data_IF_415110479489
#
_entry.id   IF_415110479489
#
_cell.length_a   1.000
_cell.length_b   1.000
_cell.length_c   1.000
_cell.angle_alpha   90.00
_cell.angle_beta   90.00
_cell.angle_gamma   90.00
#
_symmetry.space_group_name_H-M   'P 1'
#
loop_
_entity.id
_entity.type
_entity.pdbx_description
1 polymer ?
#
# COMPACT_ATOMS: atom_id res chain seq x y z
N UNK A 1 -10.08 45.23 -16.51
CA UNK A 1 -9.12 43.80 -15.68
C UNK A 1 -10.25 44.06 -14.48
N UNK A 2 -11.03 43.26 -14.70
CA UNK A 2 -11.77 43.48 -13.02
C UNK A 2 -11.19 42.21 -12.28
N UNK A 3 -10.41 43.22 -10.97
CA UNK A 3 -9.78 42.10 -10.66
C UNK A 3 -10.85 41.84 -9.20
N UNK A 4 -11.85 40.18 -9.11
CA UNK A 4 -12.74 40.48 -8.22
C UNK A 4 -12.06 39.70 -6.73
N UNK A 5 -12.44 40.77 -5.97
CA UNK A 5 -11.94 40.60 -4.22
C UNK A 5 -12.55 39.87 -4.08
N UNK A 6 -11.91 38.16 -3.59
CA UNK A 6 -12.37 37.09 -3.03
C UNK A 6 -12.97 37.46 -1.51
N UNK A 7 -14.19 37.71 -1.17
CA UNK A 7 -14.50 38.00 0.36
C UNK A 7 -15.01 36.35 0.49
N UNK A 8 -14.18 36.08 1.16
CA UNK A 8 -13.82 34.54 2.16
C UNK A 8 -14.82 35.10 3.21
N UNK A 9 -15.75 34.35 3.33
CA UNK A 9 -16.40 34.47 4.66
C UNK A 9 -15.58 33.94 5.78
N UNK A 10 -15.29 34.37 6.86
CA UNK A 10 -14.87 33.52 8.58
C UNK A 10 -14.61 32.40 8.37
N UNK A 11 -15.65 31.84 8.37
CA UNK A 11 -16.88 30.41 8.25
C UNK A 11 -15.85 29.13 7.36
N UNK A 12 -16.29 29.85 6.23
CA UNK A 12 -15.28 29.17 5.27
C UNK A 12 -13.93 29.01 4.97
N UNK A 13 -13.50 30.05 5.35
CA UNK A 13 -11.82 30.13 5.84
C UNK A 13 -11.34 29.26 7.22
N UNK A 14 -12.13 29.03 8.21
CA UNK A 14 -12.05 27.96 9.09
C UNK A 14 -11.73 26.65 8.61
N UNK A 15 -13.41 26.49 8.17
CA UNK A 15 -13.71 25.25 7.51
C UNK A 15 -12.53 24.69 6.41
N UNK A 16 -12.06 25.29 5.39
CA UNK A 16 -10.77 25.42 4.57
C UNK A 16 -9.61 25.08 5.19
N UNK A 17 -9.38 25.05 6.12
CA UNK A 17 -7.90 25.27 7.29
C UNK A 17 -8.32 24.00 7.82
N UNK A 18 -9.93 23.47 8.64
CA UNK A 18 -9.54 22.39 9.29
C UNK A 18 -9.49 21.59 8.07
N UNK A 19 -10.04 21.27 6.67
CA UNK A 19 -9.87 20.55 5.94
C UNK A 19 -8.34 19.96 5.55
N UNK A 20 -7.98 21.25 5.77
CA UNK A 20 -6.23 21.34 5.74
C UNK A 20 -5.36 20.44 6.44
N UNK A 21 -6.00 20.67 7.68
CA UNK A 21 -5.39 19.80 9.46
C UNK A 21 -5.65 18.97 8.87
N UNK A 22 -7.14 18.18 8.57
CA UNK A 22 -7.19 16.66 8.72
C UNK A 22 -6.34 16.39 7.30
N UNK A 23 -6.04 16.68 6.34
CA UNK A 23 -5.12 16.34 5.20
C UNK A 23 -3.41 16.50 5.31
N UNK A 24 -3.14 17.29 6.08
CA UNK A 24 -1.80 17.27 7.08
C UNK A 24 -1.52 15.96 8.02
N UNK A 25 -2.79 15.55 8.81
CA UNK A 25 -2.72 14.19 9.69
C UNK A 25 -2.26 13.40 8.97
N UNK A 26 -3.53 13.29 7.77
CA UNK A 26 -3.35 11.95 7.43
C UNK A 26 -1.66 12.00 6.42
N UNK A 27 -1.47 12.99 5.20
CA UNK A 27 -0.16 13.02 5.32
C UNK A 27 1.03 12.10 6.19
N UNK A 28 1.06 13.19 7.89
CA UNK A 28 1.78 12.69 8.58
C UNK A 28 1.49 11.05 8.82
N UNK A 29 0.42 10.31 8.79
CA UNK A 29 0.46 9.16 9.31
C UNK A 29 0.63 8.15 8.15
N UNK A 30 0.71 8.36 7.02
CA UNK A 30 0.97 8.02 6.02
C UNK A 30 3.12 8.04 5.45
N UNK A 31 3.42 9.27 6.11
CA UNK A 31 5.04 9.44 6.13
C UNK A 31 5.61 8.50 7.58
N UNK A 32 4.80 8.25 8.48
CA UNK A 32 4.78 6.96 9.36
C UNK A 32 5.53 6.23 8.80
N UNK A 33 4.17 5.61 8.57
CA UNK A 33 4.55 4.05 7.94
C UNK A 33 5.31 3.81 6.89
N UNK A 34 5.54 4.91 5.51
CA UNK A 34 6.56 4.77 5.08
C UNK A 34 7.98 5.30 5.38
N UNK A 35 8.11 5.78 6.79
CA UNK A 35 9.47 5.66 7.45
C UNK A 35 9.76 3.67 8.02
N UNK A 36 8.94 3.08 8.65
CA UNK A 36 8.69 2.02 8.96
C UNK A 36 9.09 0.94 7.97
N UNK A 37 8.14 0.88 6.80
CA UNK A 37 8.90 0.45 5.69
C UNK A 37 10.27 0.71 5.11
N UNK A 38 10.94 1.84 5.67
CA UNK A 38 12.55 2.03 5.25
C UNK A 38 13.02 2.02 5.75
N UNK A 39 12.63 1.44 7.32
CA UNK A 39 13.95 0.81 8.02
C UNK A 39 14.80 -0.18 8.06
N UNK A 40 14.08 -0.87 6.84
CA UNK A 40 15.11 -2.22 6.30
C UNK A 40 14.62 -2.10 4.91
N UNK A 41 16.12 -2.27 4.30
CA UNK A 41 16.43 -2.79 3.11
C UNK A 41 15.83 -3.66 2.14
N UNK A 42 15.92 -4.99 2.73
CA UNK A 42 15.06 -6.35 2.21
C UNK A 42 13.29 -5.89 3.28
N UNK A 43 12.42 -5.91 2.88
CA UNK A 43 11.36 -6.01 3.78
C UNK A 43 10.69 -7.09 3.48
N UNK A 44 10.14 -7.62 4.61
CA UNK A 44 9.14 -8.61 4.72
C UNK A 44 7.75 -8.17 5.27
N UNK A 45 7.12 -8.88 4.26
CA UNK A 45 5.38 -8.94 5.00
C UNK A 45 4.33 -9.68 5.10
N UNK A 46 3.62 -10.19 5.61
CA UNK A 46 2.19 -10.69 5.19
C UNK A 46 1.45 -9.71 4.10
N UNK A 47 1.11 -10.33 3.21
CA UNK A 47 0.14 -9.87 1.87
C UNK A 47 -0.78 -10.28 1.81
N UNK A 48 -2.09 -10.14 1.16
CA UNK A 48 -3.24 -10.36 0.43
C UNK A 48 -3.20 -10.38 -0.61
N UNK A 49 -3.65 -11.21 -1.23
CA UNK A 49 -3.63 -11.07 -3.06
C UNK A 49 -5.25 -10.27 -3.27
N UNK A 50 -4.86 -9.36 -3.94
CA UNK A 50 -6.10 -8.29 -4.22
C UNK A 50 -6.68 -8.76 -5.58
N UNK A 51 -5.43 -8.41 -6.43
CA UNK A 51 -5.64 -9.09 -8.18
C UNK A 51 -4.35 -9.12 -8.54
N UNK A 52 -4.56 -10.21 -9.63
CA UNK A 52 -3.96 -10.88 -10.77
C UNK A 52 -3.85 -10.09 -12.10
N UNK A 53 -3.06 -9.53 -12.48
CA UNK A 53 -2.46 -8.89 -13.98
C UNK A 53 -1.84 -10.23 -14.74
N UNK A 54 -2.23 -10.82 -15.56
CA UNK A 54 -1.43 -12.00 -16.06
C UNK A 54 -0.48 -11.12 -17.24
N UNK A 55 0.96 -11.28 -17.35
CA UNK A 55 1.64 -10.76 -18.81
C UNK A 55 2.26 -11.87 -19.28
N UNK A 56 2.83 -11.47 -20.34
CA UNK A 56 3.78 -12.87 -21.06
C UNK A 56 4.83 -13.80 -20.34
N UNK A 57 5.63 -12.99 -19.64
CA UNK A 57 7.09 -13.16 -18.77
C UNK A 57 6.52 -13.64 -17.26
N UNK A 58 5.95 -12.62 -16.87
CA UNK A 58 5.54 -12.45 -15.38
C UNK A 58 3.98 -12.00 -14.96
N UNK A 59 3.77 -12.30 -13.70
CA UNK A 59 2.32 -11.54 -13.48
C UNK A 59 2.61 -10.55 -12.51
N UNK A 60 2.06 -9.25 -13.12
CA UNK A 60 1.52 -8.21 -12.02
C UNK A 60 1.20 -8.64 -11.07
N UNK A 61 1.28 -8.84 -9.82
CA UNK A 61 -0.13 -8.81 -8.39
C UNK A 61 -0.11 -7.86 -7.76
N UNK A 62 -1.37 -7.29 -7.49
CA UNK A 62 -1.29 -6.08 -6.84
C UNK A 62 -2.02 -6.66 -5.11
N UNK A 63 -1.36 -6.53 -4.38
CA UNK A 63 -0.85 -7.19 -2.81
C UNK A 63 -1.44 -5.78 -1.96
N UNK A 64 -1.87 -6.61 -0.81
CA UNK A 64 -2.00 -5.49 0.23
C UNK A 64 -1.27 -6.24 1.47
N UNK A 65 -0.35 -5.30 2.27
CA UNK A 65 0.56 -5.28 3.17
C UNK A 65 -0.07 -4.54 4.47
N UNK A 66 0.70 -4.61 5.60
CA UNK A 66 -0.16 -3.87 6.69
C UNK A 66 -0.09 -2.08 6.39
N UNK A 67 -0.98 -1.56 6.35
CA UNK A 67 -1.19 -0.21 6.35
C UNK A 67 -0.34 0.24 4.77
N UNK A 68 -0.53 -0.65 3.45
CA UNK A 68 -0.16 -0.42 1.82
C UNK A 68 -0.75 -0.74 1.29
N UNK A 69 -0.85 -0.99 0.12
CA UNK A 69 -1.55 -1.49 -1.19
C UNK A 69 0.29 -1.12 -2.07
N UNK A 70 0.49 -2.38 -3.01
CA UNK A 70 1.35 -2.21 -3.71
C UNK A 70 1.40 -3.15 -4.88
N UNK A 71 2.37 -3.35 -5.86
CA UNK A 71 2.18 -3.96 -6.99
C UNK A 71 3.22 -4.80 -6.89
N UNK A 72 3.44 -5.59 -6.96
CA UNK A 72 4.63 -6.88 -7.60
C UNK A 72 4.24 -7.61 -8.78
N UNK A 73 5.90 -7.78 -9.06
CA UNK A 73 5.98 -8.81 -10.12
C UNK A 73 6.49 -10.13 -9.46
N UNK A 74 5.81 -11.20 -9.94
CA UNK A 74 6.01 -12.66 -9.44
C UNK A 74 6.86 -13.68 -10.78
N UNK A 75 6.99 -14.76 -10.71
CA UNK A 75 7.30 -15.44 -11.71
C UNK A 75 5.99 -16.06 -12.50
N UNK A 76 5.90 -17.03 -13.64
CA UNK A 76 4.88 -17.50 -14.31
C UNK A 76 4.23 -18.76 -13.73
N UNK A 77 5.28 -19.40 -12.95
CA UNK A 77 5.06 -20.71 -12.60
C UNK A 77 4.73 -21.15 -10.94
N UNK A 78 3.86 -19.74 -10.54
CA UNK A 78 3.39 -19.50 -9.14
C UNK A 78 1.74 -19.84 -8.65
N UNK A 79 1.39 -21.16 -8.96
CA UNK A 79 0.30 -21.24 -8.89
C UNK A 79 -0.41 -20.13 -7.64
N UNK A 80 -0.62 -18.67 -7.48
CA UNK A 80 -0.95 -17.45 -6.83
C UNK A 80 -2.46 -17.64 -7.57
N UNK A 81 -3.20 -17.33 -6.27
CA UNK A 81 -5.44 -16.88 -6.65
C UNK A 81 -4.99 -15.89 -5.72
N UNK A 82 -5.76 -15.36 -6.19
CA UNK A 82 -6.75 -13.64 -5.37
C UNK A 82 -6.78 -14.52 -3.89
N UNK A 83 -6.88 -13.64 -3.28
CA UNK A 83 -7.65 -13.75 -1.43
C UNK A 83 -6.43 -15.17 -1.08
N UNK A 84 -5.34 -15.23 -1.81
CA UNK A 84 -3.84 -16.02 -1.09
C UNK A 84 -3.72 -14.67 -0.03
N UNK A 85 -3.35 -15.57 0.85
CA UNK A 85 -2.25 -14.71 2.09
C UNK A 85 -0.62 -15.30 1.64
N UNK A 86 0.12 -14.50 1.63
CA UNK A 86 1.55 -14.55 1.00
C UNK A 86 2.33 -13.73 1.75
N UNK A 87 3.53 -13.94 2.57
CA UNK A 87 4.64 -13.39 3.63
C UNK A 87 5.39 -13.40 2.21
N UNK A 88 5.38 -11.97 1.87
CA UNK A 88 6.18 -11.37 0.66
C UNK A 88 7.52 -10.89 1.11
N UNK A 89 9.09 -10.77 0.21
CA UNK A 89 9.85 -9.99 0.87
C UNK A 89 10.54 -9.47 -0.84
N UNK A 90 10.83 -8.45 -0.27
CA UNK A 90 11.06 -7.07 -1.26
C UNK A 90 11.97 -6.26 -0.84
N UNK A 91 12.65 -5.56 -2.16
CA UNK A 91 14.03 -4.15 -1.83
C UNK A 91 12.94 -2.97 -1.82
N UNK A 92 13.53 -2.29 -0.42
CA UNK A 92 12.75 -1.28 -0.74
C UNK A 92 13.59 -0.02 -0.71
N UNK A 93 14.96 0.03 -1.61
CA UNK A 93 15.95 1.18 -1.45
C UNK A 93 15.11 2.12 -2.50
N UNK A 94 14.50 1.40 -3.68
CA UNK A 94 13.90 2.40 -5.12
C UNK A 94 12.53 2.92 -4.60
N UNK A 95 11.93 2.72 -3.35
CA UNK A 95 10.50 3.39 -2.62
C UNK A 95 11.08 4.85 -2.48
N UNK A 96 10.42 5.64 -2.70
CA UNK A 96 9.96 7.43 -2.38
C UNK A 96 8.95 7.20 -1.47
N UNK A 97 8.93 8.25 -0.87
CA UNK A 97 7.74 8.70 -0.69
C UNK A 97 6.53 8.49 -1.76
N UNK A 98 6.91 9.66 -2.38
CA UNK A 98 6.11 9.91 -3.41
C UNK A 98 4.98 8.34 -4.14
N UNK A 99 6.06 7.65 -4.21
CA UNK A 99 5.71 6.16 -5.07
C UNK A 99 5.16 5.49 -4.04
N UNK A 100 5.46 5.83 -3.03
CA UNK A 100 4.66 4.96 -1.60
C UNK A 100 3.14 5.25 -1.69
N UNK A 101 2.76 6.61 -1.47
CA UNK A 101 1.19 7.28 -1.54
C UNK A 101 0.61 6.83 -3.09
N UNK A 102 1.67 6.29 -4.12
CA UNK A 102 0.68 5.67 -4.97
C UNK A 102 0.30 4.51 -5.30
N UNK A 103 0.71 4.02 -4.31
CA UNK A 103 1.15 2.22 -4.42
C UNK A 103 2.14 1.91 -5.31
N UNK A 104 3.31 1.47 -4.54
CA UNK A 104 4.69 1.73 -5.88
C UNK A 104 4.54 0.60 -6.49
N UNK A 105 5.61 0.10 -7.27
CA UNK A 105 5.96 -1.62 -7.90
C UNK A 105 6.94 -1.64 -7.82
N UNK A 106 6.96 -3.31 -7.00
CA UNK A 106 8.50 -3.78 -6.93
C UNK A 106 8.81 -5.20 -7.55
N UNK A 107 9.78 -5.74 -7.11
CA UNK A 107 10.01 -6.94 -7.47
C UNK A 107 10.24 -7.84 -6.58
N UNK A 108 9.20 -9.11 -6.56
CA UNK A 108 8.95 -10.14 -5.16
C UNK A 108 10.48 -10.37 -5.49
N UNK A 109 11.40 -10.63 -4.36
CA UNK A 109 12.81 -11.51 -4.33
C UNK A 109 12.66 -12.93 -3.38
N UNK A 110 11.32 -13.34 -2.94
CA UNK A 110 10.87 -14.57 -2.32
C UNK A 110 9.49 -14.64 -1.90
N UNK A 111 8.90 -15.33 -2.00
CA UNK A 111 7.51 -15.39 -0.82
C UNK A 111 7.58 -16.81 -0.62
N UNK A 112 6.42 -17.16 0.48
CA UNK A 112 5.90 -18.38 0.90
C UNK A 112 4.50 -17.92 0.71
N UNK A 113 3.62 -19.26 1.19
CA UNK A 113 1.92 -18.58 0.90
C UNK A 113 2.03 -19.09 2.39
N UNK A 114 1.30 -18.56 3.10
CA UNK A 114 0.86 -18.38 4.41
C UNK A 114 -0.50 -19.47 4.75
N UNK A 115 -0.39 -20.20 5.69
CA UNK A 115 -1.43 -20.79 6.20
C UNK A 115 -2.98 -20.11 6.45
N UNK A 116 -4.18 -20.21 5.77
CA UNK A 116 -5.76 -19.91 6.07
C UNK A 116 -5.62 -20.42 7.38
N UNK A 117 -5.78 -20.17 7.88
CA UNK A 117 -5.94 -20.28 9.54
C UNK A 117 -7.57 -20.57 9.58
N UNK A 118 -8.19 -21.89 9.29
CA UNK A 118 -9.22 -22.81 9.60
C UNK A 118 -8.71 -22.70 11.05
N UNK A 119 -10.14 -21.99 12.02
CA UNK A 119 -10.33 -22.37 12.77
C UNK A 119 -11.10 -23.26 12.69
N UNK A 120 -10.59 -24.63 13.14
CA UNK A 120 -11.18 -26.04 13.44
C UNK A 120 -11.73 -25.50 15.10
N UNK A 121 -13.37 -24.99 14.38
CA UNK A 121 -13.67 -25.07 15.93
C UNK A 121 -13.91 -26.75 16.77
N UNK A 122 -12.92 -27.21 17.12
CA UNK A 122 -13.26 -28.39 18.00
C UNK A 122 -14.26 -28.02 18.97
N UNK A 123 -15.76 -28.62 18.91
CA UNK A 123 -16.94 -28.60 19.11
C UNK A 123 -16.11 -29.95 19.97
N UNK A 124 -15.64 -29.77 21.84
CA UNK A 124 -15.73 -30.52 23.19
C UNK A 124 -17.42 -30.69 23.49
#
# INVERSE_FOLDING_TARGET
MIIQNLQISKNSLFFTLFLLFVFMINILFNYLSYKELKKEYIFETKAEVLNIYPKEKFDVIKLKGDGFEFFASFSKDENIKKLDFLNVVFDTRNITFYTYLKGFFTKILYFERGEKNNSVNVRE
#
